data_IF_746222295013
#
_entry.id   IF_746222295013
#
_cell.length_a   1.000
_cell.length_b   1.000
_cell.length_c   1.000
_cell.angle_alpha   90.00
_cell.angle_beta   90.00
_cell.angle_gamma   90.00
#
_symmetry.space_group_name_H-M   'P 1'
#
loop_
_entity.id
_entity.type
_entity.pdbx_description
1 polymer ?
#
# COMPACT_ATOMS: atom_id res chain seq x y z
N UNK A 1 7.80 -10.97 26.05
CA UNK A 1 7.65 -9.81 25.54
C UNK A 1 6.87 -10.19 24.19
N UNK A 2 5.42 -10.45 24.39
CA UNK A 2 4.60 -10.38 22.76
C UNK A 2 4.37 -9.10 22.33
N UNK A 3 5.61 -8.83 21.05
CA UNK A 3 5.53 -7.78 20.94
C UNK A 3 4.21 -7.98 19.45
N UNK A 4 3.45 -6.93 20.10
CA UNK A 4 2.07 -7.14 18.90
C UNK A 4 2.46 -7.13 17.33
N UNK A 5 2.63 -8.11 16.86
CA UNK A 5 2.95 -8.58 15.45
C UNK A 5 1.77 -7.93 14.69
N UNK A 6 0.57 -7.14 14.82
CA UNK A 6 -0.34 -6.41 14.32
C UNK A 6 -0.14 -4.86 14.14
N UNK A 7 1.23 -4.82 14.96
CA UNK A 7 1.44 -2.89 15.18
C UNK A 7 2.18 -2.36 14.06
N UNK A 8 1.34 -2.08 13.20
CA UNK A 8 2.15 -0.92 11.94
C UNK A 8 2.39 0.15 12.32
N UNK A 9 3.22 0.25 11.48
CA UNK A 9 3.70 2.18 11.88
C UNK A 9 3.67 2.86 10.25
N UNK A 10 3.84 3.65 9.90
CA UNK A 10 4.42 4.32 9.09
C UNK A 10 5.84 4.11 8.59
N UNK A 11 6.54 4.11 9.46
CA UNK A 11 8.20 3.97 9.21
C UNK A 11 8.11 2.41 8.59
N UNK A 12 7.54 1.51 9.18
CA UNK A 12 7.43 -0.01 8.68
C UNK A 12 7.12 -0.01 7.31
N UNK A 13 6.02 0.63 7.06
CA UNK A 13 5.35 0.66 5.43
C UNK A 13 6.48 1.49 4.68
N UNK A 14 6.69 2.31 4.79
CA UNK A 14 8.10 3.34 4.14
C UNK A 14 9.52 2.27 3.93
N UNK A 15 9.89 1.63 4.76
CA UNK A 15 10.92 0.46 4.42
C UNK A 15 10.53 -0.29 3.73
N UNK A 16 9.15 -1.34 3.98
CA UNK A 16 8.78 -2.39 2.78
C UNK A 16 8.75 -1.93 1.38
N UNK A 17 8.05 -0.46 1.20
CA UNK A 17 8.32 0.30 -0.17
C UNK A 17 9.46 0.58 -0.79
N UNK A 18 10.37 1.02 0.34
CA UNK A 18 11.56 1.41 -0.12
C UNK A 18 12.41 -0.08 -0.83
N UNK A 19 12.22 -1.39 -0.01
CA UNK A 19 13.17 -2.43 -0.24
C UNK A 19 12.08 -3.05 -1.64
N UNK A 20 11.16 -2.76 -1.96
CA UNK A 20 10.19 -3.36 -2.86
C UNK A 20 10.47 -2.26 -4.01
N UNK A 21 10.92 -1.26 -4.08
CA UNK A 21 11.32 -0.29 -4.77
C UNK A 21 13.20 -0.21 -5.50
N UNK A 22 13.75 -0.62 -4.54
CA UNK A 22 15.25 -1.37 -4.67
C UNK A 22 15.12 -2.64 -5.31
N UNK A 23 14.51 -3.55 -5.20
CA UNK A 23 14.38 -5.05 -5.58
C UNK A 23 14.54 -5.80 -4.71
N UNK A 24 15.14 -5.29 -3.52
CA UNK A 24 15.34 -6.46 -2.11
C UNK A 24 14.35 -6.75 -1.59
N UNK A 25 13.30 -6.64 -1.96
CA UNK A 25 12.18 -6.90 -1.50
C UNK A 25 10.68 -7.32 -2.90
N UNK A 26 10.88 -8.64 -3.44
CA UNK A 26 9.64 -8.83 -4.33
C UNK A 26 8.40 -8.97 -4.01
N UNK A 27 7.98 -8.26 -5.38
CA UNK A 27 6.26 -8.08 -4.80
C UNK A 27 5.19 -9.09 -4.15
N UNK A 28 5.96 -10.49 -4.79
CA UNK A 28 4.63 -11.71 -3.96
C UNK A 28 5.35 -11.55 -2.28
N UNK A 29 6.19 -11.05 -1.56
CA UNK A 29 6.82 -11.00 -0.39
C UNK A 29 6.43 -9.87 0.38
N UNK A 30 6.19 -8.83 -0.99
CA UNK A 30 5.30 -7.33 -0.04
C UNK A 30 3.74 -7.71 0.01
N UNK A 31 3.25 -8.38 -0.72
CA UNK A 31 2.02 -9.05 -0.68
C UNK A 31 1.12 -9.80 0.48
N UNK A 32 2.01 -10.71 0.56
CA UNK A 32 2.10 -11.75 1.84
C UNK A 32 2.37 -11.21 3.36
N UNK A 33 3.44 -10.16 2.77
CA UNK A 33 3.40 -9.13 4.21
C UNK A 33 2.36 -8.63 4.46
N UNK A 34 1.62 -7.74 3.42
CA UNK A 34 0.72 -7.36 3.74
C UNK A 34 -0.69 -7.60 4.01
N UNK A 35 -1.00 -8.86 3.79
CA UNK A 35 -2.04 -9.58 3.98
C UNK A 35 -2.04 -10.06 5.12
N UNK A 36 -0.90 -10.50 5.34
CA UNK A 36 -0.99 -11.18 7.26
C UNK A 36 -1.43 -10.34 7.94
N UNK A 37 -0.72 -8.77 7.89
CA UNK A 37 -0.89 -7.78 8.84
C UNK A 37 -2.88 -7.42 8.66
N UNK A 38 -3.54 -7.29 7.79
CA UNK A 38 -4.62 -7.33 7.88
C UNK A 38 -5.38 -8.29 8.11
N UNK A 39 -5.59 -9.55 7.73
CA UNK A 39 -6.36 -10.47 8.11
C UNK A 39 -6.28 -10.78 9.32
N UNK A 40 -5.21 -10.55 10.11
CA UNK A 40 -5.56 -10.18 11.78
C UNK A 40 -6.48 -9.77 12.28
N UNK A 41 -7.37 -8.70 11.44
CA UNK A 41 -8.48 -8.46 12.52
C UNK A 41 -8.15 -6.93 13.37
N UNK A 42 -6.92 -7.18 13.60
CA UNK A 42 -6.06 -6.29 14.78
C UNK A 42 -4.94 -5.27 14.23
N UNK A 43 -4.68 -4.97 13.06
CA UNK A 43 -4.07 -4.02 12.48
C UNK A 43 -4.08 -2.78 13.50
N UNK A 44 -2.90 -2.41 14.33
CA UNK A 44 -3.69 -1.00 14.93
C UNK A 44 -2.07 -0.21 14.60
N UNK A 45 -2.14 0.99 14.40
CA UNK A 45 -0.95 2.43 13.36
C UNK A 45 -0.75 3.10 14.08
N UNK A 46 0.52 3.54 14.43
CA UNK A 46 1.25 4.57 14.69
C UNK A 46 0.58 6.04 14.48
N UNK A 47 -0.60 6.38 13.96
CA UNK A 47 -0.96 7.27 13.08
C UNK A 47 -2.17 7.74 13.19
N UNK A 48 -3.24 7.29 13.98
CA UNK A 48 -4.50 7.74 14.05
C UNK A 48 -4.70 9.22 14.09
N UNK A 49 -5.28 9.44 13.26
CA UNK A 49 -6.01 11.12 13.59
C UNK A 49 -7.73 10.46 13.16
N UNK A 50 -7.89 11.02 14.65
CA UNK A 50 -9.52 10.64 14.72
C UNK A 50 -9.95 8.62 14.54
N UNK A 51 -10.68 9.01 13.54
CA UNK A 51 -10.67 7.53 12.73
C UNK A 51 -9.80 6.95 11.19
N UNK A 52 -9.00 8.02 11.52
CA UNK A 52 -8.63 8.42 9.89
C UNK A 52 -6.54 7.58 9.77
N UNK A 53 -6.40 7.32 9.26
CA UNK A 53 -4.86 6.46 9.65
C UNK A 53 -4.34 6.77 7.82
N UNK A 54 -3.25 6.94 7.53
CA UNK A 54 -2.48 6.99 6.29
C UNK A 54 -2.15 5.46 6.12
N UNK A 55 -1.39 5.41 7.06
CA UNK A 55 -0.72 3.54 7.52
C UNK A 55 -1.49 2.55 6.64
N UNK A 56 -2.96 3.17 6.65
CA UNK A 56 -4.18 1.65 7.39
C UNK A 56 -4.43 2.16 5.25
N UNK A 57 -4.65 3.28 5.75
CA UNK A 57 -5.24 3.52 3.58
C UNK A 57 -3.99 2.58 2.99
N UNK A 58 -2.84 2.89 3.46
CA UNK A 58 -1.43 2.69 2.66
C UNK A 58 -1.18 1.03 2.62
N UNK A 59 -1.37 0.35 3.70
CA UNK A 59 -1.57 -1.09 4.05
C UNK A 59 -2.78 -1.89 2.96
N UNK A 60 -4.37 -1.48 3.48
CA UNK A 60 -4.90 -1.64 2.70
C UNK A 60 -4.61 -2.12 1.03
N UNK A 61 -4.06 -1.08 0.39
CA UNK A 61 -3.86 -1.09 -0.88
C UNK A 61 -2.98 -1.96 -1.39
N UNK A 62 -2.05 -2.53 -0.39
CA UNK A 62 -1.34 -3.44 -0.78
C UNK A 62 -1.65 -4.83 -0.13
N UNK A 63 -2.51 -5.24 1.13
CA UNK A 63 -2.96 -6.25 0.88
C UNK A 63 -3.99 -6.42 0.07
N UNK A 64 -4.76 -5.74 -0.94
CA UNK A 64 -5.28 -5.91 -2.22
C UNK A 64 -4.50 -5.76 -3.54
N UNK A 65 -3.01 -5.46 -3.39
CA UNK A 65 -1.97 -4.82 -4.72
C UNK A 65 -2.81 -5.88 -6.06
N UNK A 66 -2.77 -7.18 -6.36
CA UNK A 66 -3.59 -7.74 -7.40
C UNK A 66 -4.66 -6.48 -7.80
N UNK A 67 -5.69 -6.80 -6.68
CA UNK A 67 -6.95 -5.79 -7.41
C UNK A 67 -6.67 -4.29 -7.92
N UNK A 68 -5.67 -3.86 -7.07
CA UNK A 68 -5.78 -2.43 -6.84
C UNK A 68 -4.48 -2.36 -8.38
N UNK A 69 -3.57 -3.22 -8.87
CA UNK A 69 -2.44 -2.99 -9.87
C UNK A 69 -1.53 -1.97 -9.44
N UNK A 70 -1.42 -2.33 -8.33
CA UNK A 70 -0.08 -1.48 -7.45
C UNK A 70 1.41 -2.16 -8.12
N UNK A 71 2.07 -0.98 -8.81
CA UNK A 71 3.43 -1.31 -9.42
C UNK A 71 4.11 -0.61 -9.21
N UNK A 72 5.54 -1.07 -8.88
CA UNK A 72 6.55 -0.95 -8.04
C UNK A 72 6.98 0.84 -8.34
N UNK A 73 6.58 1.49 -9.49
CA UNK A 73 6.91 2.88 -10.14
C UNK A 73 5.25 3.52 -9.28
N UNK A 74 4.57 2.50 -8.39
CA UNK A 74 3.85 3.66 -7.84
C UNK A 74 4.41 4.47 -6.90
N UNK A 75 4.97 3.43 -6.19
CA UNK A 75 5.60 3.62 -4.66
C UNK A 75 6.16 5.44 -4.29
N UNK A 76 6.43 6.05 -5.44
CA UNK A 76 6.61 6.88 -4.42
C UNK A 76 5.24 7.90 -4.55
N UNK A 77 4.50 7.66 -5.05
CA UNK A 77 2.91 8.41 -4.60
C UNK A 77 2.32 7.78 -3.16
N UNK A 78 3.12 6.12 -2.65
CA UNK A 78 2.21 5.92 -1.73
C UNK A 78 3.15 6.86 -0.60
N UNK A 79 4.51 6.70 -0.74
CA UNK A 79 4.91 7.63 0.35
C UNK A 79 4.96 8.64 0.49
N UNK A 80 4.37 9.44 -0.84
CA UNK A 80 4.52 10.80 -0.39
C UNK A 80 2.96 11.15 0.50
N UNK A 81 1.87 9.80 0.46
CA UNK A 81 1.00 9.59 1.60
C UNK A 81 1.21 9.65 2.66
N UNK A 82 2.05 8.64 2.88
CA UNK A 82 2.29 8.35 4.04
C UNK A 82 3.26 9.04 5.17
N UNK A 83 4.25 10.58 3.98
CA UNK A 83 4.54 11.45 5.02
C UNK A 83 3.69 12.39 5.24
N UNK A 84 2.40 12.28 4.86
CA UNK A 84 1.22 13.77 5.68
C UNK A 84 0.74 13.53 6.57
N UNK A 85 1.42 14.73 7.14
CA UNK A 85 1.07 15.10 8.70
C UNK A 85 -0.34 14.79 9.48
N UNK A 86 0.12 14.49 10.78
CA UNK A 86 -1.62 14.32 11.53
C UNK A 86 -2.03 15.33 11.27
N UNK A 87 -3.56 15.97 11.40
CA UNK A 87 -4.37 17.14 10.99
C UNK A 87 -4.36 17.14 9.85
N UNK A 88 -3.82 16.55 8.87
CA UNK A 88 -3.86 16.67 7.26
C UNK A 88 -4.62 15.82 6.37
N UNK A 89 -4.86 14.92 6.71
CA UNK A 89 -5.08 13.43 6.07
C UNK A 89 -6.25 13.49 5.16
N UNK A 90 -7.18 14.57 5.17
CA UNK A 90 -8.41 14.82 3.63
C UNK A 90 -7.28 15.03 2.97
N UNK A 91 -6.33 16.43 3.33
CA UNK A 91 -5.86 16.90 2.16
C UNK A 91 -4.85 15.97 1.03
N UNK A 92 -3.99 15.47 2.20
CA UNK A 92 -3.32 14.06 1.38
C UNK A 92 -3.85 12.81 1.18
N UNK A 93 -5.52 12.48 1.68
CA UNK A 93 -6.06 11.47 1.01
C UNK A 93 -6.77 12.18 -0.31
N UNK A 94 -6.50 13.13 -0.56
CA UNK A 94 -7.47 13.82 -1.73
C UNK A 94 -6.34 14.00 -2.91
N UNK A 95 -5.17 14.02 -2.69
CA UNK A 95 -3.91 14.79 -3.53
C UNK A 95 -3.32 13.25 -3.78
N UNK A 96 -3.56 11.69 -2.88
CA UNK A 96 -3.09 10.83 -3.13
C UNK A 96 -3.85 9.86 -4.12
N UNK A 97 -5.50 10.05 -3.73
CA UNK A 97 -6.58 9.58 -4.75
C UNK A 97 -6.35 10.77 -6.38
N UNK A 98 -6.20 11.64 -6.05
CA UNK A 98 -6.18 12.60 -7.62
C UNK A 98 -4.62 12.19 -8.52
N UNK A 99 -3.76 11.57 -8.08
CA UNK A 99 -2.27 10.80 -8.26
C UNK A 99 -2.09 9.38 -8.70
N UNK A 100 -3.48 8.53 -8.17
CA UNK A 100 -3.63 7.72 -8.19
C UNK A 100 -4.56 7.23 -9.65
N UNK A 101 -5.85 8.53 -9.62
CA UNK A 101 -6.32 8.32 -11.08
C UNK A 101 -6.20 8.55 -11.86
N UNK A 102 -4.89 9.48 -11.86
CA UNK A 102 -3.88 10.08 -13.53
C UNK A 102 -3.45 8.75 -14.03
N UNK A 103 -3.33 6.88 -13.04
CA UNK A 103 -2.63 6.35 -13.65
C UNK A 103 -3.51 5.62 -14.98
N UNK A 104 -2.55 4.98 -15.93
CA UNK A 104 -3.65 4.10 -17.19
C UNK A 104 -3.45 3.09 -16.87
N UNK A 105 -4.36 2.74 -16.03
CA UNK A 105 -4.88 1.29 -15.99
C UNK A 105 -5.61 0.61 -16.70
N UNK A 106 -5.83 0.77 -18.27
CA UNK A 106 -6.17 0.51 -18.94
C UNK A 106 -4.85 -0.45 -19.91
N UNK A 107 -3.99 0.37 -20.00
CA UNK A 107 -2.60 0.11 -20.32
C UNK A 107 -2.09 -0.74 -19.47
N UNK A 108 -2.14 -0.84 -17.89
CA UNK A 108 -1.91 -1.96 -16.79
C UNK A 108 -2.33 -3.08 -16.85
N UNK A 109 -3.99 -3.08 -16.78
CA UNK A 109 -4.75 -4.51 -17.22
C UNK A 109 -4.37 -5.43 -18.84
N UNK A 110 -3.85 -4.64 -20.08
CA UNK A 110 -3.67 -5.31 -20.75
C UNK A 110 -2.05 -5.90 -20.67
N UNK A 111 -0.98 -5.11 -20.14
CA UNK A 111 0.67 -5.77 -20.16
C UNK A 111 0.41 -6.54 -18.88
N UNK A 112 -0.65 -6.84 -17.70
CA UNK A 112 -0.30 -6.90 -16.46
C UNK A 112 -1.54 -8.90 -16.92
N UNK A 113 -2.01 -9.02 -18.12
CA UNK A 113 -2.52 -9.81 -17.86
C UNK A 113 -2.38 -11.46 -17.68
N UNK A 114 -0.85 -11.68 -18.09
CA UNK A 114 -0.32 -12.79 -18.10
C UNK A 114 1.04 -12.52 -16.67
N UNK A 115 0.17 -11.72 -15.57
CA UNK A 115 0.98 -11.87 -14.86
C UNK A 115 0.46 -12.68 -13.57
N UNK A 116 0.98 -13.43 -13.30
CA UNK A 116 0.28 -14.50 -12.27
C UNK A 116 0.10 -13.81 -10.53
N UNK A 117 0.52 -12.74 -10.92
CA UNK A 117 0.07 -11.75 -9.57
C UNK A 117 -1.55 -11.24 -9.61
N UNK A 118 -1.55 -10.17 -10.98
CA UNK A 118 -2.56 -9.77 -11.44
C UNK A 118 -3.51 -10.09 -12.03
N UNK A 119 -3.43 -11.51 -13.10
CA UNK A 119 -3.92 -11.73 -14.12
C UNK A 119 -5.56 -11.81 -13.62
N UNK A 120 -6.17 -12.38 -12.52
CA UNK A 120 -7.47 -12.58 -12.15
C UNK A 120 -8.41 -11.23 -12.64
N UNK A 121 -6.98 -10.08 -12.20
CA UNK A 121 -8.16 -8.63 -12.27
C UNK A 121 -7.39 -8.00 -13.60
N UNK A 122 -7.16 -8.19 -14.36
CA UNK A 122 -6.56 -8.04 -15.86
C UNK A 122 -7.62 -8.92 -17.14
N UNK A 123 -8.61 -9.79 -16.77
CA UNK A 123 -9.29 -10.05 -17.63
C UNK A 123 -10.58 -9.04 -18.11
#
# INVERSE_FOLDING_TARGET
MDGNDNYVTRGELIRMLQSWQTGELATQQLWDWASHRFQAGRADFDDWDGEESVAREVLTMFDSLDLHLVLVEDVPLHLAFLQTPIGAFGEGRSAWHAALAALDYAARRRNLREDPIYALYCD
#
